data_IF_984817409627
#
_entry.id   IF_984817409627
#
_cell.length_a   1.000
_cell.length_b   1.000
_cell.length_c   1.000
_cell.angle_alpha   90.00
_cell.angle_beta   90.00
_cell.angle_gamma   90.00
#
_symmetry.space_group_name_H-M   'P 1'
#
loop_
_entity.id
_entity.type
_entity.pdbx_description
1 polymer ?
#
# COMPACT_ATOMS: atom_id res chain seq x y z
N UNK A 1 -11.79 -20.33 -0.95
CA UNK A 1 -11.36 -19.56 -1.99
C UNK A 1 -10.47 -18.28 -1.91
N UNK A 2 -8.94 -17.82 -2.44
CA UNK A 2 -8.95 -16.56 -2.01
C UNK A 2 -9.31 -15.85 -3.60
N UNK A 3 -10.60 -15.09 -2.41
CA UNK A 3 -11.11 -13.93 -3.35
C UNK A 3 -10.31 -13.10 -4.66
N UNK A 4 -10.26 -13.26 -5.69
CA UNK A 4 -10.03 -12.57 -6.73
C UNK A 4 -10.67 -11.22 -6.78
N UNK A 5 -10.91 -10.71 -5.82
CA UNK A 5 -11.92 -9.47 -5.86
C UNK A 5 -11.12 -7.97 -5.50
N UNK A 6 -10.29 -8.41 -4.51
CA UNK A 6 -9.54 -6.78 -3.73
C UNK A 6 -8.46 -6.21 -4.35
N UNK A 7 -8.07 -6.47 -5.32
CA UNK A 7 -7.18 -5.83 -5.99
C UNK A 7 -7.69 -4.35 -6.87
N UNK A 8 -7.76 -3.36 -6.51
CA UNK A 8 -7.91 -2.14 -7.50
C UNK A 8 -6.60 -1.71 -8.01
N UNK A 9 -6.92 -1.86 -9.33
CA UNK A 9 -5.69 -1.49 -9.97
C UNK A 9 -6.48 0.53 -10.45
N UNK A 10 -6.07 0.86 -9.59
CA UNK A 10 -6.06 2.67 -8.99
C UNK A 10 -4.58 3.31 -10.49
N UNK A 11 -3.68 2.33 -10.49
CA UNK A 11 -2.65 3.14 -11.31
C UNK A 11 -2.13 3.77 -10.08
N UNK A 12 -2.16 3.03 -8.50
CA UNK A 12 -1.28 3.89 -7.80
C UNK A 12 0.14 2.98 -8.18
N UNK A 13 1.26 3.42 -7.34
CA UNK A 13 2.99 3.44 -7.22
C UNK A 13 3.61 3.19 -5.92
N UNK A 14 4.13 2.17 -5.74
CA UNK A 14 5.31 2.06 -4.56
C UNK A 14 6.56 2.52 -4.54
N UNK A 15 7.29 3.09 -3.46
CA UNK A 15 8.74 2.68 -3.66
C UNK A 15 9.38 1.46 -4.27
N UNK A 16 10.00 1.77 -5.42
CA UNK A 16 11.30 0.35 -5.69
C UNK A 16 11.73 -0.34 -5.44
N UNK A 17 11.97 -1.35 -4.91
CA UNK A 17 12.81 -2.30 -4.39
C UNK A 17 12.55 -2.45 -2.54
N UNK A 18 11.05 -2.15 -2.68
CA UNK A 18 10.48 -2.62 -1.07
C UNK A 18 10.20 -4.20 -1.51
N UNK A 19 10.05 -4.63 -0.46
CA UNK A 19 9.37 -6.17 0.15
C UNK A 19 8.14 -6.36 -0.72
N UNK A 20 7.57 -7.65 -1.24
CA UNK A 20 5.94 -7.43 -1.81
C UNK A 20 5.68 -7.60 -0.24
N UNK A 21 4.56 -6.76 0.04
CA UNK A 21 3.64 -7.15 1.40
C UNK A 21 2.78 -5.73 1.05
N UNK A 22 2.10 -5.75 2.40
CA UNK A 22 0.90 -4.47 2.35
C UNK A 22 1.53 -3.33 3.02
N UNK A 23 1.08 -2.19 2.53
CA UNK A 23 1.27 -1.38 3.05
C UNK A 23 0.30 -0.38 3.20
N UNK A 24 0.13 0.73 4.45
CA UNK A 24 -0.94 1.58 4.87
C UNK A 24 -0.46 2.87 3.75
N UNK A 25 -1.39 3.35 3.16
CA UNK A 25 -0.95 4.73 2.75
C UNK A 25 -0.57 5.66 3.67
N UNK A 26 -0.38 5.50 4.77
CA UNK A 26 0.36 5.95 5.73
C UNK A 26 1.93 5.98 5.84
N UNK A 27 2.56 4.86 5.63
CA UNK A 27 3.51 4.29 5.75
C UNK A 27 4.96 5.01 5.45
N UNK A 28 5.66 5.21 5.98
CA UNK A 28 7.17 6.29 5.37
C UNK A 28 8.50 5.02 5.68
N UNK A 29 9.08 5.22 4.51
CA UNK A 29 10.13 4.61 3.98
C UNK A 29 11.75 5.53 3.86
N UNK A 30 12.47 5.47 4.72
CA UNK A 30 13.77 6.61 4.44
C UNK A 30 13.46 7.85 4.83
N UNK A 31 12.21 8.48 5.26
CA UNK A 31 11.57 9.86 5.72
C UNK A 31 10.54 10.15 4.37
N UNK A 32 10.12 9.36 3.33
CA UNK A 32 9.28 9.53 2.26
C UNK A 32 7.91 8.21 2.62
N UNK A 33 7.03 8.57 1.98
CA UNK A 33 5.76 7.34 1.94
C UNK A 33 6.37 6.96 0.76
N UNK A 34 5.82 5.08 1.28
CA UNK A 34 6.38 3.75 0.55
C UNK A 34 5.07 4.56 -0.40
N UNK A 35 4.26 4.49 -0.53
CA UNK A 35 3.36 4.97 -1.57
C UNK A 35 3.15 6.33 -2.10
N UNK A 36 3.64 6.13 -3.45
CA UNK A 36 4.50 7.59 -4.33
C UNK A 36 3.36 7.91 -5.28
N UNK A 37 2.15 7.04 -5.65
CA UNK A 37 0.95 8.00 -6.78
C UNK A 37 0.03 7.19 -6.15
N UNK A 38 -1.09 8.06 -6.09
CA UNK A 38 -2.95 7.91 -5.70
C UNK A 38 -2.63 7.50 -4.34
N UNK A 39 -1.70 7.94 -3.27
CA UNK A 39 -1.91 7.25 -1.75
C UNK A 39 -3.32 8.12 -1.38
N UNK A 40 -4.21 7.41 -0.27
CA UNK A 40 -4.15 7.98 0.71
C UNK A 40 -4.49 6.94 2.11
N UNK A 41 -4.57 7.91 3.03
CA UNK A 41 -3.94 7.86 4.33
C UNK A 41 -4.06 6.13 4.75
N UNK A 42 -5.81 5.98 4.74
CA UNK A 42 -6.64 4.68 5.45
C UNK A 42 -6.38 3.82 4.71
N UNK A 43 -5.92 3.52 3.51
CA UNK A 43 -6.10 2.26 2.22
C UNK A 43 -5.26 1.70 3.12
N UNK A 44 -5.09 0.11 2.32
CA UNK A 44 -4.31 -0.63 2.16
C UNK A 44 -3.58 -0.83 0.99
N UNK A 45 -2.61 -0.87 0.39
CA UNK A 45 -1.96 -1.21 -1.12
C UNK A 45 -1.12 -2.63 -0.80
N UNK A 46 -0.97 -3.76 -1.63
CA UNK A 46 0.22 -4.55 -2.24
C UNK A 46 0.87 -4.19 -3.49
N UNK A 47 2.30 -3.34 -2.65
CA UNK A 47 3.09 -3.22 -3.17
C UNK A 47 4.03 -4.61 -3.81
N UNK A 48 4.61 -4.15 -5.04
CA UNK A 48 5.26 -4.84 -5.83
C UNK A 48 6.48 -4.38 -5.28
N UNK A 49 7.70 -5.36 -5.78
CA UNK A 49 9.00 -4.62 -5.70
C UNK A 49 9.12 -3.90 -7.18
N UNK A 50 8.58 -4.05 -8.15
CA UNK A 50 8.26 -3.40 -9.55
C UNK A 50 7.85 -1.73 -9.12
N UNK A 51 7.53 -1.78 -7.89
CA UNK A 51 6.69 -0.56 -7.87
C UNK A 51 5.31 -0.52 -8.17
N UNK A 52 4.26 -1.24 -8.81
CA UNK A 52 3.36 -1.61 -8.75
C UNK A 52 2.68 -1.62 -7.54
N UNK A 53 1.19 -1.56 -7.69
CA UNK A 53 0.55 -1.75 -6.38
C UNK A 53 -1.28 -1.64 -6.86
N UNK A 54 -1.52 -2.58 -6.06
CA UNK A 54 -2.97 -2.90 -5.85
C UNK A 54 -3.36 -2.06 -4.94
N UNK A 55 -4.56 -1.03 -5.03
CA UNK A 55 -5.10 -0.60 -3.83
C UNK A 55 -6.56 -1.68 -3.41
N UNK A 56 -6.35 -2.39 -1.79
CA UNK A 56 -7.23 -2.79 -1.05
C UNK A 56 -8.28 -2.11 -0.53
N UNK A 57 -8.73 -1.05 -0.67
CA UNK A 57 -9.73 0.11 0.16
C UNK A 57 -9.06 0.73 1.64
N UNK A 58 -9.83 0.98 2.24
CA UNK A 58 -9.75 1.63 3.61
C UNK A 58 -9.83 0.11 4.60
N UNK A 59 -9.19 0.46 5.53
CA UNK A 59 -9.02 -0.65 6.10
C UNK A 59 -8.93 0.26 8.11
N UNK A 60 -9.49 -0.59 8.82
CA UNK A 60 -9.38 0.05 10.12
C UNK A 60 -8.00 0.61 10.90
N UNK A 61 -7.03 -0.28 10.66
CA UNK A 61 -5.49 -0.23 10.97
C UNK A 61 -5.05 0.80 10.26
N UNK A 62 -5.29 1.36 9.75
CA UNK A 62 -4.15 2.41 8.51
C UNK A 62 -4.61 3.55 9.11
N UNK A 63 -3.69 4.67 9.35
CA UNK A 63 -3.49 5.71 10.02
C UNK A 63 -3.91 6.07 11.26
N UNK A 64 -3.82 4.82 11.81
CA UNK A 64 -3.70 4.93 13.60
C UNK A 64 -2.53 4.65 14.13
N UNK A 65 -0.91 4.95 13.70
CA UNK A 65 0.37 4.80 14.04
C UNK A 65 0.33 3.35 14.17
N UNK A 66 -0.57 2.05 14.35
CA UNK A 66 0.40 0.81 14.08
C UNK A 66 -0.07 0.24 12.74
N UNK A 67 -0.72 0.79 11.67
CA UNK A 67 -0.36 -0.07 10.47
C UNK A 67 0.15 -0.37 9.84
N UNK A 68 -0.26 -1.44 8.81
CA UNK A 68 0.93 -2.32 8.27
C UNK A 68 1.68 -2.03 7.30
N UNK A 69 3.48 -2.20 7.60
CA UNK A 69 4.48 -1.07 6.75
C UNK A 69 5.35 -2.43 5.67
N UNK A 70 4.91 -3.69 5.79
CA UNK A 70 5.63 -4.09 4.83
C UNK A 70 5.16 -5.71 6.06
#
# INVERSE_FOLDING_TARGET
>A
TLEKRACRDTGCKCVKGLRQGQYCGACVWKGDYVITKKRYLKHIYECSPEGDCCDYDTSSDCNTGHGRCG
#
